data_IF_659776699837
#
_entry.id   IF_659776699837
#
_cell.length_a   1.000
_cell.length_b   1.000
_cell.length_c   1.000
_cell.angle_alpha   90.00
_cell.angle_beta   90.00
_cell.angle_gamma   90.00
#
_symmetry.space_group_name_H-M   'P 1'
#
loop_
_entity.id
_entity.type
_entity.pdbx_description
1 polymer ?
#
# COMPACT_ATOMS: atom_id res chain seq x y z
N UNK A 1 16.93 5.94 -6.01
CA UNK A 1 15.66 6.50 -6.79
C UNK A 1 15.57 7.91 -5.44
N UNK A 2 15.28 9.19 -5.63
CA UNK A 2 14.76 10.03 -4.11
C UNK A 2 13.87 9.63 -3.55
N UNK A 3 13.21 9.23 -2.49
CA UNK A 3 12.31 8.98 -1.84
C UNK A 3 11.06 10.02 -1.84
N UNK A 4 10.07 9.38 -1.97
CA UNK A 4 9.05 10.79 -1.76
C UNK A 4 8.72 11.02 -0.24
N UNK A 5 7.56 11.83 -0.27
CA UNK A 5 7.50 12.39 1.36
C UNK A 5 6.15 11.53 2.07
N UNK A 6 6.23 10.58 3.51
CA UNK A 6 5.07 10.00 3.82
C UNK A 6 4.13 10.91 4.21
N UNK A 7 3.44 11.77 2.82
CA UNK A 7 2.07 12.06 2.65
C UNK A 7 1.08 11.72 1.71
N UNK A 8 -0.16 11.97 1.70
CA UNK A 8 -1.53 11.97 0.54
C UNK A 8 -0.67 12.61 -0.05
N UNK A 9 -0.01 13.49 -0.93
CA UNK A 9 0.63 13.67 -1.73
C UNK A 9 1.55 12.73 -2.27
N UNK A 10 2.74 12.33 -1.47
CA UNK A 10 3.93 11.46 -1.98
C UNK A 10 3.62 10.46 -2.40
N UNK A 11 2.47 9.96 -1.65
CA UNK A 11 2.10 8.60 -2.04
C UNK A 11 1.44 8.83 -3.08
N UNK A 12 0.16 9.28 -3.60
CA UNK A 12 0.26 9.84 -4.79
C UNK A 12 1.06 9.48 -6.05
N UNK A 13 2.30 10.58 -5.86
CA UNK A 13 3.23 10.79 -6.44
C UNK A 13 4.28 8.78 -7.06
N UNK A 14 3.94 8.31 -6.00
CA UNK A 14 4.50 7.03 -5.76
C UNK A 14 3.94 5.67 -6.68
N UNK A 15 2.44 6.12 -6.47
CA UNK A 15 2.03 5.26 -7.71
C UNK A 15 2.22 5.51 -9.34
N UNK A 16 1.99 7.11 -9.25
CA UNK A 16 2.22 7.88 -10.91
C UNK A 16 3.50 6.78 -11.59
N UNK A 17 4.90 7.09 -10.23
CA UNK A 17 6.11 6.55 -10.39
C UNK A 17 6.10 4.70 -10.96
N UNK A 18 5.30 4.33 -9.65
CA UNK A 18 5.71 2.93 -10.34
C UNK A 18 5.20 1.94 -11.16
N UNK A 19 3.58 3.22 -11.58
CA UNK A 19 3.01 2.66 -12.83
C UNK A 19 3.04 3.30 -14.03
N UNK A 20 3.99 3.95 -14.18
CA UNK A 20 4.78 4.23 -15.27
C UNK A 20 6.00 3.28 -15.61
N UNK A 21 6.59 2.45 -14.60
CA UNK A 21 7.34 1.24 -14.99
C UNK A 21 6.48 0.25 -15.81
N UNK A 22 7.63 -0.33 -16.52
CA UNK A 22 6.94 -1.92 -17.84
C UNK A 22 6.98 -2.62 -16.67
N UNK A 23 5.97 -3.52 -17.16
CA UNK A 23 5.61 -4.82 -16.16
C UNK A 23 6.65 -5.83 -15.73
N UNK A 24 7.75 -5.94 -16.44
CA UNK A 24 8.75 -6.63 -15.64
C UNK A 24 9.34 -5.99 -14.11
N UNK A 25 9.86 -4.52 -14.67
CA UNK A 25 10.44 -3.56 -13.40
C UNK A 25 9.20 -4.03 -11.98
N UNK A 26 7.92 -3.30 -12.56
CA UNK A 26 6.80 -3.46 -11.24
C UNK A 26 6.54 -4.70 -10.75
N UNK A 27 6.57 -5.54 -11.24
CA UNK A 27 7.18 -7.03 -10.43
C UNK A 27 8.16 -7.25 -9.91
N UNK A 28 9.19 -6.74 -10.20
CA UNK A 28 10.44 -6.37 -9.00
C UNK A 28 10.18 -5.80 -7.72
N UNK A 29 9.45 -5.02 -8.15
CA UNK A 29 8.66 -3.77 -6.69
C UNK A 29 7.61 -4.89 -5.89
N UNK A 30 7.04 -5.26 -6.40
CA UNK A 30 5.85 -6.25 -6.12
C UNK A 30 6.55 -7.56 -5.62
N UNK A 31 7.66 -8.01 -5.46
CA UNK A 31 8.24 -8.85 -4.96
C UNK A 31 8.65 -8.42 -3.41
N UNK A 32 9.35 -7.12 -3.71
CA UNK A 32 9.95 -6.54 -2.40
C UNK A 32 9.34 -6.26 -1.53
N UNK A 33 7.82 -5.51 -2.18
CA UNK A 33 6.93 -5.46 -1.36
C UNK A 33 6.24 -6.50 -0.37
N UNK A 34 5.95 -7.76 -1.21
CA UNK A 34 5.77 -8.87 -0.51
C UNK A 34 6.67 -9.25 0.57
N UNK A 35 8.20 -9.17 0.25
CA UNK A 35 9.27 -10.06 1.57
C UNK A 35 9.71 -9.09 2.54
N UNK A 36 9.27 -7.42 2.29
CA UNK A 36 10.05 -7.18 3.57
C UNK A 36 9.07 -5.33 3.14
N UNK A 37 7.97 -5.39 3.80
CA UNK A 37 7.14 -4.25 3.34
C UNK A 37 7.26 -2.87 3.99
N UNK A 38 7.93 -3.22 5.35
CA UNK A 38 8.81 -2.20 6.61
C UNK A 38 9.71 -1.73 5.88
N UNK A 39 10.77 -2.80 5.28
CA UNK A 39 11.98 -2.27 4.73
C UNK A 39 11.30 -1.20 3.26
N UNK A 40 10.74 -2.13 2.39
CA UNK A 40 10.70 -1.23 1.33
C UNK A 40 9.99 -0.01 1.57
N UNK A 41 9.31 0.61 2.49
CA UNK A 41 8.38 1.46 2.69
C UNK A 41 9.64 2.26 3.32
N UNK A 42 10.84 2.16 4.72
CA UNK A 42 11.58 3.14 4.92
C UNK A 42 12.36 3.32 3.55
N UNK A 43 12.85 2.59 2.31
CA UNK A 43 13.26 3.05 1.66
C UNK A 43 12.90 3.70 0.12
N UNK A 44 11.49 3.64 0.06
CA UNK A 44 10.39 4.22 -0.43
C UNK A 44 10.52 5.87 -0.04
N UNK A 45 10.28 6.04 0.88
CA UNK A 45 9.11 7.14 1.63
C UNK A 45 10.38 7.28 2.61
N UNK A 46 10.44 8.91 2.83
CA UNK A 46 10.96 9.76 4.09
C UNK A 46 9.87 9.87 4.90
N UNK A 47 10.35 9.11 6.00
CA UNK A 47 9.62 9.08 7.23
C UNK A 47 10.14 9.93 8.25
N UNK A 48 9.22 10.67 9.72
CA UNK A 48 10.16 11.26 10.66
C UNK A 48 10.93 9.78 11.75
N UNK A 49 11.36 10.08 12.86
CA UNK A 49 12.00 9.00 13.33
C UNK A 49 10.85 8.14 14.48
N UNK A 50 9.92 9.13 14.39
CA UNK A 50 8.53 8.53 15.43
C UNK A 50 7.60 7.73 14.52
N UNK A 51 7.57 7.82 13.09
CA UNK A 51 7.28 7.03 11.78
C UNK A 51 8.21 5.93 11.87
N UNK A 52 9.26 5.86 12.38
CA UNK A 52 10.14 4.77 11.79
C UNK A 52 10.14 3.67 12.82
N UNK A 53 9.87 4.33 14.35
CA UNK A 53 9.82 3.48 15.52
C UNK A 53 8.31 2.94 14.96
N UNK A 54 7.28 4.11 14.93
CA UNK A 54 5.91 3.21 14.45
C UNK A 54 5.83 2.06 13.56
N UNK A 55 6.63 2.31 12.33
CA UNK A 55 6.97 1.06 11.32
C UNK A 55 7.21 0.03 12.19
N UNK A 56 8.37 0.09 12.93
CA UNK A 56 9.31 -1.19 13.37
C UNK A 56 8.84 -1.65 14.64
N UNK A 57 7.23 -1.40 15.13
CA UNK A 57 6.66 -1.96 15.85
C UNK A 57 5.22 -2.59 15.16
N UNK A 58 5.46 -2.44 13.91
CA UNK A 58 3.83 -2.96 13.78
C UNK A 58 3.81 -4.31 13.48
N UNK A 59 2.53 -5.74 14.44
CA UNK A 59 2.31 -6.58 14.37
C UNK A 59 3.12 -7.27 12.79
N UNK A 60 3.71 -8.39 13.25
CA UNK A 60 4.00 -9.46 11.78
C UNK A 60 3.27 -9.65 10.95
N UNK A 61 1.98 -9.72 11.72
CA UNK A 61 0.55 -10.51 10.78
C UNK A 61 -0.01 -9.24 10.09
N UNK A 62 0.04 -8.39 10.55
CA UNK A 62 -0.50 -7.18 9.88
C UNK A 62 0.54 -6.93 9.17
N UNK A 63 1.92 -6.65 8.82
CA UNK A 63 2.57 -6.78 8.39
C UNK A 63 2.11 -7.67 6.76
N UNK A 64 2.38 -9.16 7.06
CA UNK A 64 1.95 -9.83 6.31
C UNK A 64 0.61 -9.49 5.62
N UNK A 65 -0.54 -8.89 6.12
CA UNK A 65 -1.53 -8.80 5.45
C UNK A 65 -1.54 -7.36 4.18
N UNK A 66 -0.82 -6.57 5.02
CA UNK A 66 -0.88 -5.32 4.11
C UNK A 66 0.27 -5.48 3.10
N UNK A 67 1.21 -6.38 3.31
CA UNK A 67 2.49 -6.53 2.17
C UNK A 67 1.47 -7.48 0.71
N UNK A 68 0.48 -8.47 1.13
CA UNK A 68 -0.18 -9.02 0.14
C UNK A 68 -1.15 -8.03 -0.19
N UNK A 69 -1.81 -7.44 -0.04
CA UNK A 69 -2.65 -6.28 -0.22
C UNK A 69 -2.09 -5.55 -1.04
N UNK A 70 -1.13 -4.49 -0.83
CA UNK A 70 -0.34 -3.81 -1.52
C UNK A 70 0.14 -4.45 -2.79
N UNK A 71 1.06 -5.57 -2.74
CA UNK A 71 1.33 -6.08 -4.05
C UNK A 71 0.51 -6.92 -5.07
N UNK A 72 -0.77 -7.00 -4.28
CA UNK A 72 -1.93 -6.99 -5.44
C UNK A 72 -2.41 -5.87 -6.19
N UNK A 73 -2.81 -5.16 -5.08
CA UNK A 73 -2.98 -3.74 -5.64
C UNK A 73 -2.55 -3.07 -6.82
N UNK A 74 -0.46 -3.31 -6.55
CA UNK A 74 0.32 -2.69 -7.50
C UNK A 74 0.58 -3.55 -8.55
N UNK A 75 0.43 -4.97 -8.60
CA UNK A 75 0.20 -5.83 -9.67
C UNK A 75 -0.76 -5.84 -10.75
N UNK A 76 -1.92 -5.07 -10.09
CA UNK A 76 -3.13 -4.97 -11.00
C UNK A 76 -3.17 -3.15 -11.55
N UNK A 77 -2.15 -2.49 -11.11
CA UNK A 77 -1.99 -1.08 -11.14
C UNK A 77 -3.08 -0.56 -10.49
N UNK A 78 -3.70 -0.88 -9.58
CA UNK A 78 -4.72 -0.08 -8.65
C UNK A 78 -4.64 1.13 -7.47
N UNK A 79 -5.07 2.09 -7.49
CA UNK A 79 -4.68 3.41 -6.61
C UNK A 79 -4.21 2.80 -5.48
N UNK A 80 -3.51 2.91 -4.66
CA UNK A 80 -3.29 2.84 -3.05
C UNK A 80 -2.85 4.41 -2.78
N UNK A 81 -3.98 4.44 -1.55
CA UNK A 81 -3.21 5.97 -0.97
C UNK A 81 -3.61 6.20 0.17
N UNK A 82 -2.45 7.12 0.98
CA UNK A 82 -2.61 7.46 2.38
C UNK A 82 -3.62 8.41 2.89
N UNK A 83 -4.76 7.78 3.70
CA UNK A 83 -5.62 9.28 4.54
C UNK A 83 -4.68 9.70 5.96
N UNK A 84 -4.13 10.40 6.13
CA UNK A 84 -3.98 10.62 7.48
C UNK A 84 -5.13 11.45 8.09
N UNK A 85 -5.20 10.65 9.24
CA UNK A 85 -6.23 11.42 10.04
C UNK A 85 -5.97 12.83 11.04
N UNK A 86 -6.55 13.83 11.06
CA UNK A 86 -6.12 14.53 11.89
C UNK A 86 -5.84 14.36 13.56
N UNK A 87 -5.49 15.02 14.40
CA UNK A 87 -4.48 14.63 16.09
C UNK A 87 -6.15 14.68 16.69
N UNK A 88 -5.65 13.03 17.13
CA UNK A 88 -7.26 12.79 18.21
C UNK A 88 -7.41 11.80 18.25
N UNK A 89 -8.05 10.95 16.60
CA UNK A 89 -8.52 9.02 17.08
C UNK A 89 -7.28 8.37 17.42
N UNK A 90 -7.34 7.93 18.18
CA UNK A 90 -6.14 6.85 18.95
C UNK A 90 -6.53 5.73 17.72
N UNK A 91 -6.38 5.20 17.03
CA UNK A 91 -6.91 3.97 15.60
C UNK A 91 -6.84 3.98 14.52
N UNK A 92 -5.67 2.77 14.55
CA UNK A 92 -4.86 2.56 12.63
C UNK A 92 -6.45 1.60 12.57
N UNK A 93 -7.20 2.14 11.50
CA UNK A 93 -8.22 1.68 11.12
C UNK A 93 -8.24 1.38 9.82
N UNK A 94 -7.07 0.57 9.16
CA UNK A 94 -7.74 -0.22 7.59
C UNK A 94 -9.47 -0.34 7.58
N UNK A 95 -9.46 -0.06 6.56
CA UNK A 95 -11.33 -0.38 6.64
C UNK A 95 -11.58 -1.54 6.15
N UNK A 96 -11.34 -2.64 6.78
CA UNK A 96 -12.37 -3.61 7.45
C UNK A 96 -13.17 -3.60 8.28
N UNK A 97 -13.71 -2.57 7.56
CA UNK A 97 -15.28 -2.60 8.77
C UNK A 97 -15.89 -3.77 7.62
N UNK A 98 -15.96 -5.00 8.80
CA UNK A 98 -17.02 -6.27 8.32
C UNK A 98 -18.57 -5.38 8.48
N UNK A 99 -18.86 -5.44 7.25
CA UNK A 99 -20.13 -4.45 6.88
C UNK A 99 -20.29 -3.93 5.39
N UNK A 100 -19.42 -3.36 5.24
CA UNK A 100 -18.98 -2.59 4.01
C UNK A 100 -17.74 -1.53 3.14
N UNK A 101 -16.92 -3.01 2.66
CA UNK A 101 -15.24 -3.14 2.70
C UNK A 101 -14.76 -1.54 1.87
N UNK A 102 -14.49 -1.03 2.38
CA UNK A 102 -13.58 0.36 1.45
C UNK A 102 -12.60 -0.19 0.66
N UNK A 103 -12.02 -1.48 0.79
CA UNK A 103 -10.74 -2.05 -0.06
C UNK A 103 -11.07 -3.59 -0.60
N UNK A 104 -12.58 -3.77 -1.32
CA UNK A 104 -12.66 -4.97 -2.00
C UNK A 104 -11.69 -4.90 -3.15
N UNK A 105 -10.76 -5.47 -3.38
CA UNK A 105 -10.23 -5.87 -4.85
C UNK A 105 -10.68 -6.62 -5.54
N UNK A 106 -11.57 -6.36 -6.12
CA UNK A 106 -12.65 -6.81 -7.01
C UNK A 106 -11.57 -7.73 -7.83
N UNK A 107 -11.30 -8.88 -8.58
CA UNK A 107 -11.02 -10.00 -9.65
C UNK A 107 -11.54 -10.88 -10.41
N UNK A 108 -11.83 -10.44 -11.47
CA UNK A 108 -12.60 -11.16 -12.01
C UNK A 108 -11.44 -12.05 -13.68
N UNK A 109 -11.72 -12.76 -13.79
CA UNK A 109 -10.98 -13.96 -15.31
C UNK A 109 -11.46 -13.90 -15.90
N UNK A 110 -11.00 -13.22 -17.17
CA UNK A 110 -12.33 -13.89 -18.41
C UNK A 110 -11.79 -15.34 -19.01
N UNK A 111 -12.26 -15.53 -19.73
CA UNK A 111 -12.67 -16.63 -20.44
C UNK A 111 -11.69 -17.16 -21.02
N UNK A 112 -10.65 -15.79 -21.58
CA UNK A 112 -9.59 -15.86 -22.34
C UNK A 112 -8.23 -15.85 -21.58
N UNK A 113 -8.57 -15.97 -20.02
CA UNK A 113 -7.28 -15.53 -19.48
C UNK A 113 -6.83 -14.35 -19.22
N UNK A 114 -7.43 -13.32 -19.40
CA UNK A 114 -7.20 -12.08 -18.97
C UNK A 114 -7.77 -11.77 -17.87
N UNK A 115 -6.80 -11.30 -16.84
CA UNK A 115 -7.41 -11.07 -15.04
C UNK A 115 -7.71 -9.44 -15.66
N UNK A 116 -8.93 -9.16 -14.98
CA UNK A 116 -9.39 -7.61 -15.02
C UNK A 116 -9.30 -7.49 -13.25
N UNK A 117 -8.82 -6.44 -12.85
CA UNK A 117 -9.32 -6.08 -11.14
C UNK A 117 -10.12 -4.71 -10.87
N UNK A 118 -10.80 -4.28 -10.03
CA UNK A 118 -11.24 -3.32 -9.95
C UNK A 118 -11.13 -2.70 -8.09
N UNK A 119 -10.45 -1.60 -7.83
CA UNK A 119 -10.28 -1.22 -6.59
C UNK A 119 -9.27 -0.02 -6.22
N UNK A 120 -9.33 0.19 -4.96
CA UNK A 120 -8.54 0.74 -4.75
C UNK A 120 -8.04 0.24 -3.08
N UNK A 121 -6.59 0.57 -2.70
CA UNK A 121 -6.07 0.00 -1.33
C UNK A 121 -6.23 1.83 -1.00
N UNK A 122 -7.02 1.61 0.61
CA UNK A 122 -6.59 2.96 1.68
C UNK A 122 -5.75 2.78 2.51
N UNK A 123 -4.84 3.15 3.29
CA UNK A 123 -3.73 3.19 4.24
C UNK A 123 -4.51 4.22 5.26
N UNK A 124 -4.78 4.11 6.23
CA UNK A 124 -5.67 4.85 7.11
C UNK A 124 -4.15 5.17 8.59
N UNK A 125 -4.15 6.11 8.57
CA UNK A 125 -2.91 6.14 9.99
C UNK A 125 -2.94 7.37 10.89
N UNK A 126 -3.29 7.07 11.77
CA UNK A 126 -3.43 8.38 13.39
C UNK A 126 -1.80 8.11 14.13
N UNK A 127 -1.39 8.88 14.76
CA UNK A 127 -0.36 8.33 15.66
C UNK A 127 -0.48 9.38 16.62
#
# INVERSE_FOLDING_TARGET
MEKFDFTTAGVAAANMYFYAMNTPELHVVVREVQLDLPGWAKRTFKFSESQIQWIDALDDTFVFQLSNQLANTMTFRLPFRLDKEEPGAKSVVFGIKRGDSHNPIKSKISSEGDVAAEGELVLRISY
#
